data_IF_676899420547
#
_entry.id   IF_676899420547
#
_cell.length_a   1.000
_cell.length_b   1.000
_cell.length_c   1.000
_cell.angle_alpha   90.00
_cell.angle_beta   90.00
_cell.angle_gamma   90.00
#
_symmetry.space_group_name_H-M   'P 1'
#
loop_
_entity.id
_entity.type
_entity.pdbx_description
1 polymer ?
#
# COMPACT_ATOMS: atom_id res chain seq x y z
N UNK A 1 20.90 -11.16 -16.18
CA UNK A 1 20.59 -11.08 -15.24
C UNK A 1 19.88 -9.95 -14.26
N UNK A 2 18.36 -10.20 -13.66
CA UNK A 2 18.30 -9.27 -13.69
C UNK A 2 18.39 -9.25 -11.69
N UNK A 3 18.38 -8.05 -11.45
CA UNK A 3 18.80 -7.72 -9.85
C UNK A 3 17.19 -6.83 -9.25
N UNK A 4 16.82 -7.21 -8.15
CA UNK A 4 15.40 -6.59 -7.43
C UNK A 4 15.71 -6.62 -6.30
N UNK A 5 15.77 -4.82 -5.61
CA UNK A 5 16.07 -4.82 -4.58
C UNK A 5 14.54 -4.66 -3.98
N UNK A 6 14.14 -4.76 -3.05
CA UNK A 6 12.87 -4.85 -2.33
C UNK A 6 12.69 -5.90 -0.95
N UNK A 7 11.46 -6.50 -0.62
CA UNK A 7 10.74 -7.29 0.16
C UNK A 7 10.63 -8.63 -0.16
N UNK A 8 10.67 -9.36 0.02
CA UNK A 8 10.61 -11.05 -0.27
C UNK A 8 9.18 -11.31 0.78
N UNK A 9 8.29 -11.83 0.18
CA UNK A 9 6.92 -12.34 0.61
C UNK A 9 7.05 -13.50 0.77
N UNK A 10 7.95 -14.05 1.72
CA UNK A 10 7.83 -15.69 2.12
C UNK A 10 6.66 -16.42 2.09
N UNK A 11 6.35 -17.34 1.45
CA UNK A 11 5.16 -18.25 1.88
C UNK A 11 4.81 -18.41 3.19
N UNK A 12 5.14 -18.44 4.61
CA UNK A 12 5.14 -18.23 5.58
C UNK A 12 3.89 -16.76 6.27
N UNK A 13 4.68 -16.05 6.03
CA UNK A 13 4.36 -14.74 5.81
C UNK A 13 2.93 -14.56 5.38
N UNK A 14 2.38 -14.99 4.12
CA UNK A 14 1.65 -15.03 2.61
C UNK A 14 0.76 -15.84 3.42
N UNK A 15 1.09 -17.03 3.92
CA UNK A 15 -0.02 -17.75 4.37
C UNK A 15 -1.16 -17.51 5.94
N UNK A 16 -0.12 -16.86 6.58
CA UNK A 16 -0.84 -15.97 7.65
C UNK A 16 -1.53 -14.73 7.45
N UNK A 17 -1.26 -14.10 6.30
CA UNK A 17 -1.68 -12.92 5.45
C UNK A 17 -3.39 -13.62 5.43
N UNK A 18 -3.12 -14.67 4.27
CA UNK A 18 -4.29 -15.12 3.87
C UNK A 18 -5.34 -16.11 5.01
N UNK A 19 -4.60 -16.11 5.83
CA UNK A 19 -5.60 -16.56 6.98
C UNK A 19 -6.32 -15.32 7.80
N UNK A 20 -4.98 -14.84 8.02
CA UNK A 20 -5.67 -13.20 8.91
C UNK A 20 -6.92 -12.32 7.85
N UNK A 21 -7.19 -12.27 6.79
CA UNK A 21 -8.25 -11.62 5.64
C UNK A 21 -8.80 -12.69 5.53
N UNK A 22 -8.92 -13.91 5.36
CA UNK A 22 -10.18 -15.16 5.19
C UNK A 22 -10.17 -15.13 3.43
N UNK A 23 -8.92 -14.56 3.15
CA UNK A 23 -8.89 -14.41 1.48
C UNK A 23 -9.21 -15.74 0.90
N UNK A 24 -8.93 -16.99 1.20
CA UNK A 24 -10.00 -18.06 1.08
C UNK A 24 -10.90 -19.48 1.59
N UNK A 25 -11.82 -19.26 1.24
CA UNK A 25 -13.17 -19.94 1.94
C UNK A 25 -13.34 -20.85 2.38
N UNK A 26 -12.16 -21.46 1.91
CA UNK A 26 -12.10 -22.94 2.09
C UNK A 26 -11.34 -23.35 3.74
N UNK A 27 -11.50 -23.57 4.79
CA UNK A 27 -10.78 -23.89 5.65
C UNK A 27 -9.73 -25.09 5.90
N UNK A 28 -9.83 -26.13 4.42
CA UNK A 28 -9.13 -27.30 4.27
C UNK A 28 -8.18 -26.80 3.04
N UNK A 29 -8.20 -25.28 2.77
CA UNK A 29 -6.97 -25.42 1.18
C UNK A 29 -5.75 -25.43 1.71
N UNK A 30 -5.00 -26.05 1.20
CA UNK A 30 -3.44 -26.18 1.33
C UNK A 30 -3.06 -24.72 0.82
N UNK A 31 -1.74 -25.22 1.57
CA UNK A 31 -0.92 -23.82 2.23
C UNK A 31 -0.44 -22.84 0.44
N UNK A 32 -0.11 -23.51 -1.02
CA UNK A 32 0.34 -23.02 -2.12
C UNK A 32 -1.13 -22.53 -2.58
N UNK A 33 -2.19 -22.65 -2.16
CA UNK A 33 -3.23 -21.99 -2.87
C UNK A 33 -3.50 -20.55 -1.61
N UNK A 34 -3.47 -20.66 -0.05
CA UNK A 34 -3.12 -19.91 0.57
C UNK A 34 -2.20 -18.65 0.31
N UNK A 35 -0.80 -19.26 0.16
CA UNK A 35 0.41 -18.54 -0.49
C UNK A 35 0.07 -17.31 -1.91
N UNK A 36 -0.82 -17.86 -2.45
CA UNK A 36 -0.89 -17.26 -3.67
C UNK A 36 -1.91 -16.58 -3.94
N UNK A 37 -3.23 -17.03 -2.79
CA UNK A 37 -4.40 -15.67 -2.67
C UNK A 37 -3.60 -14.17 -2.07
N UNK A 38 -2.75 -14.42 -1.06
CA UNK A 38 -2.23 -13.15 -0.27
C UNK A 38 -1.45 -12.56 -1.00
N UNK A 39 -0.25 -13.66 -1.97
CA UNK A 39 0.87 -12.90 -3.10
C UNK A 39 -0.33 -11.74 -3.95
N UNK A 40 -1.07 -12.26 -4.57
CA UNK A 40 -2.17 -11.78 -5.52
C UNK A 40 -3.09 -10.39 -4.82
N UNK A 41 -3.52 -10.51 -3.42
CA UNK A 41 -3.79 -9.51 -2.44
C UNK A 41 -3.21 -8.22 -2.31
N UNK A 42 -2.10 -8.71 -2.04
CA UNK A 42 -0.77 -7.70 -1.73
C UNK A 42 -0.50 -6.84 -2.47
N UNK A 43 -0.54 -7.54 -3.80
CA UNK A 43 -0.41 -6.55 -4.94
C UNK A 43 -1.44 -5.85 -5.42
N UNK A 44 -2.73 -6.00 -5.04
CA UNK A 44 -4.26 -5.14 -4.61
C UNK A 44 -3.90 -4.33 -3.96
N UNK A 45 -3.73 -4.48 -3.12
CA UNK A 45 -3.35 -3.34 -2.04
C UNK A 45 -2.28 -2.54 -2.43
N UNK A 46 -0.92 -2.93 -3.29
CA UNK A 46 -0.54 -1.76 -3.12
C UNK A 46 -1.04 -0.95 -4.73
N UNK A 47 -1.49 -1.62 -5.87
CA UNK A 47 -1.58 -1.25 -6.69
C UNK A 47 -0.22 -1.67 -7.99
N UNK A 48 0.01 -0.55 -9.16
CA UNK A 48 0.84 -0.67 -9.80
C UNK A 48 1.91 -1.14 -9.02
N UNK A 49 2.58 -1.88 -8.86
CA UNK A 49 4.63 -1.90 -8.29
C UNK A 49 4.85 -3.33 -9.04
N UNK A 50 6.22 -2.78 -9.60
CA UNK A 50 7.03 -4.86 -10.27
C UNK A 50 6.96 -5.47 -9.00
N UNK A 51 6.69 -6.74 -9.29
CA UNK A 51 6.85 -7.94 -8.45
C UNK A 51 7.15 -9.32 -9.28
N UNK A 52 8.65 -9.82 -9.29
CA UNK A 52 9.49 -10.66 -9.77
C UNK A 52 9.73 -11.94 -8.58
N UNK A 53 9.48 -13.07 -8.71
CA UNK A 53 9.81 -14.22 -8.58
C UNK A 53 11.63 -14.11 -8.67
N UNK A 54 12.06 -14.30 -7.49
CA UNK A 54 13.52 -13.96 -7.64
C UNK A 54 14.20 -15.40 -6.29
N UNK A 55 15.83 -15.30 -6.53
CA UNK A 55 16.20 -16.62 -5.46
C UNK A 55 16.26 -15.76 -3.82
N UNK A 56 16.15 -16.38 -2.71
CA UNK A 56 15.89 -15.84 -1.77
C UNK A 56 16.27 -17.44 -0.55
N UNK A 57 17.54 -17.50 -0.45
CA UNK A 57 17.98 -18.49 0.62
C UNK A 57 17.98 -20.26 -0.72
N UNK A 58 18.26 -19.87 -1.41
CA UNK A 58 18.02 -21.05 -2.78
C UNK A 58 16.54 -21.61 -3.13
N UNK A 59 15.55 -20.76 -2.42
CA UNK A 59 14.27 -21.32 -3.03
C UNK A 59 13.70 -19.96 -4.06
N UNK A 60 13.04 -20.09 -4.56
CA UNK A 60 11.64 -18.73 -5.56
C UNK A 60 11.06 -18.19 -5.05
N UNK A 61 10.86 -17.08 -4.67
CA UNK A 61 10.13 -16.48 -3.53
C UNK A 61 9.39 -14.74 -4.14
N UNK A 62 8.59 -14.43 -4.07
CA UNK A 62 8.05 -13.28 -5.06
C UNK A 62 8.86 -12.18 -3.87
N UNK A 63 9.42 -11.43 -4.98
CA UNK A 63 9.78 -9.85 -4.06
C UNK A 63 8.81 -8.75 -4.55
N UNK A 64 8.51 -7.85 -4.09
CA UNK A 64 8.21 -7.03 -4.56
C UNK A 64 9.18 -5.74 -4.49
N UNK A 65 9.30 -5.20 -5.61
CA UNK A 65 10.54 -4.16 -5.55
C UNK A 65 10.49 -3.19 -5.15
N UNK A 66 10.97 -2.56 -4.80
CA UNK A 66 11.37 -0.86 -4.25
C UNK A 66 12.53 -0.58 -5.42
N UNK A 67 12.80 -1.32 -6.29
CA UNK A 67 13.79 -1.27 -7.21
C UNK A 67 14.33 -2.24 -8.54
N UNK A 68 14.35 -2.01 -9.66
CA UNK A 68 14.91 -3.05 -10.31
C UNK A 68 15.95 -2.79 -11.31
N UNK A 69 16.91 -3.58 -11.64
CA UNK A 69 18.13 -3.12 -12.01
C UNK A 69 18.20 -4.08 -13.23
N UNK A 70 17.47 -3.78 -14.83
CA UNK A 70 18.17 -4.49 -15.76
C UNK A 70 19.07 -4.52 -16.51
N UNK A 71 19.72 -5.88 -16.72
CA UNK A 71 21.10 -5.90 -17.44
C UNK A 71 21.73 -7.45 -17.24
N UNK A 72 23.45 -7.04 -17.78
CA UNK A 72 23.63 -8.44 -17.43
C UNK A 72 25.01 -7.90 -16.45
N UNK A 73 25.08 -7.72 -15.27
CA UNK A 73 25.58 -7.39 -13.81
C UNK A 73 25.78 -8.80 -13.29
N UNK A 74 27.10 -9.46 -13.09
CA UNK A 74 27.18 -10.25 -12.22
C UNK A 74 26.96 -10.13 -10.91
N UNK A 75 26.81 -8.48 -10.24
CA UNK A 75 26.69 -8.40 -8.71
C UNK A 75 26.01 -6.90 -8.90
N UNK A 76 24.62 -6.59 -7.72
CA UNK A 76 23.27 -5.65 -7.72
C UNK A 76 24.14 -4.24 -7.77
N UNK A 77 23.55 -3.13 -7.94
CA UNK A 77 24.37 -1.99 -7.64
C UNK A 77 24.39 -1.12 -6.40
N UNK A 78 25.41 -1.22 -6.27
CA UNK A 78 26.09 -0.55 -4.88
C UNK A 78 25.31 0.60 -4.52
N UNK A 79 24.79 1.79 -5.25
CA UNK A 79 23.79 2.57 -4.77
C UNK A 79 22.81 2.98 -5.94
N UNK A 80 21.50 3.08 -5.45
CA UNK A 80 20.31 3.74 -6.29
C UNK A 80 19.61 4.96 -5.54
N UNK A 81 19.28 5.59 -6.81
CA UNK A 81 19.19 7.13 -7.14
C UNK A 81 17.02 6.96 -6.12
N UNK A 82 17.12 8.01 -5.47
CA UNK A 82 16.10 7.27 -4.85
C UNK A 82 14.58 8.05 -5.27
N UNK A 83 14.86 8.87 -6.79
CA UNK A 83 14.14 9.22 -8.10
C UNK A 83 13.96 7.95 -8.73
N UNK A 84 14.76 6.90 -8.44
CA UNK A 84 14.47 5.52 -9.55
C UNK A 84 13.63 4.43 -8.04
N UNK A 85 13.40 4.71 -6.88
CA UNK A 85 12.67 4.18 -5.97
C UNK A 85 11.41 4.07 -6.43
N UNK A 86 10.52 2.91 -5.72
CA UNK A 86 8.89 3.16 -5.30
C UNK A 86 8.70 4.37 -5.15
N UNK A 87 7.84 5.44 -5.02
CA UNK A 87 6.81 6.57 -3.99
C UNK A 87 6.76 6.28 -2.85
N UNK A 88 6.69 6.90 -2.02
CA UNK A 88 6.16 6.63 -0.39
C UNK A 88 4.67 6.16 -0.56
N UNK A 89 4.14 6.70 -1.09
CA UNK A 89 2.57 6.52 -1.51
C UNK A 89 2.19 4.50 -1.87
N UNK A 90 3.20 3.94 -2.63
CA UNK A 90 3.53 2.21 -2.90
C UNK A 90 4.11 1.80 -1.55
N UNK A 91 4.85 2.40 -1.07
CA UNK A 91 5.73 1.79 0.19
C UNK A 91 4.93 2.07 1.43
N UNK A 92 4.21 3.08 2.05
CA UNK A 92 3.44 2.95 2.92
C UNK A 92 2.15 2.11 2.25
N UNK A 93 1.57 1.45 1.82
CA UNK A 93 0.33 0.82 0.87
C UNK A 93 1.70 -0.88 1.30
N UNK A 94 2.47 -1.23 1.07
CA UNK A 94 2.60 -2.19 1.17
C UNK A 94 3.30 -2.59 2.58
N UNK A 95 3.57 -1.39 3.34
CA UNK A 95 4.27 -1.36 4.79
C UNK A 95 2.75 -1.61 5.46
N UNK A 96 1.49 -1.52 4.68
CA UNK A 96 0.11 -1.53 5.66
C UNK A 96 -0.58 -3.27 4.95
N UNK A 97 -0.10 -4.17 3.81
CA UNK A 97 -0.09 -5.15 3.36
C UNK A 97 0.39 -6.59 3.76
N UNK A 98 2.21 -6.01 3.88
CA UNK A 98 2.72 -7.13 4.31
C UNK A 98 4.25 -6.48 5.06
N UNK A 99 4.15 -7.85 6.05
CA UNK A 99 5.20 -7.58 6.76
C UNK A 99 7.12 -6.92 5.92
N UNK A 100 7.39 -5.59 6.48
CA UNK A 100 8.54 -5.25 5.91
C UNK A 100 9.88 -6.02 6.17
N UNK A 101 10.31 -7.37 6.17
CA UNK A 101 11.29 -8.13 6.75
C UNK A 101 12.27 -8.44 5.62
N UNK A 102 13.50 -8.49 5.92
CA UNK A 102 14.56 -9.29 4.77
C UNK A 102 14.64 -7.96 3.81
N UNK A 103 14.86 -6.96 3.78
CA UNK A 103 14.84 -5.53 2.49
C UNK A 103 16.27 -6.25 2.17
N UNK A 104 16.60 -6.03 0.85
CA UNK A 104 17.69 -6.87 0.41
C UNK A 104 17.44 -7.18 -1.50
N UNK A 105 18.98 -7.16 -1.92
CA UNK A 105 19.31 -7.56 -3.27
C UNK A 105 19.09 -8.72 -3.55
N UNK A 106 17.94 -9.23 -4.50
CA UNK A 106 17.52 -10.60 -4.87
C UNK A 106 17.93 -11.16 -6.45
N UNK A 107 18.49 -12.14 -6.80
CA UNK A 107 18.67 -12.25 -8.16
C UNK A 107 17.65 -12.92 -8.99
N UNK A 108 17.34 -12.75 -10.37
CA UNK A 108 16.15 -12.94 -10.91
C UNK A 108 16.45 -13.15 -12.14
N UNK A 109 15.94 -14.66 -12.07
CA UNK A 109 16.85 -15.59 -13.57
C UNK A 109 16.40 -16.19 -14.61
N UNK A 110 14.35 -15.26 -14.48
CA UNK A 110 13.92 -15.82 -15.59
C UNK A 110 13.68 -14.92 -16.56
N UNK A 111 13.90 -15.49 -18.02
CA UNK A 111 14.32 -13.83 -19.09
C UNK A 111 13.34 -13.89 -19.63
N UNK A 112 11.97 -14.84 -19.24
CA UNK A 112 10.45 -15.23 -19.80
C UNK A 112 9.71 -14.23 -18.20
N UNK A 113 10.04 -14.12 -17.69
CA UNK A 113 8.92 -13.32 -16.56
C UNK A 113 8.49 -12.06 -16.46
N UNK A 114 7.11 -12.35 -16.86
CA UNK A 114 6.40 -10.79 -17.01
C UNK A 114 5.96 -9.87 -15.97
N UNK A 115 6.13 -8.84 -15.40
CA UNK A 115 6.16 -7.47 -14.69
C UNK A 115 4.59 -8.49 -14.27
N UNK A 116 4.35 -8.33 -12.82
CA UNK A 116 3.12 -8.22 -12.12
C UNK A 116 2.54 -6.64 -12.59
N UNK A 117 2.21 -6.34 -13.81
CA UNK A 117 1.78 -4.89 -14.01
C UNK A 117 0.10 -4.76 -13.80
N UNK A 118 -0.63 -4.84 -13.09
CA UNK A 118 -1.48 -4.11 -12.90
C UNK A 118 -2.20 -2.96 -14.31
N UNK A 119 -2.50 -3.20 -15.20
CA UNK A 119 -2.50 -2.39 -16.56
C UNK A 119 -3.71 -1.40 -16.72
N UNK A 120 -4.61 -1.32 -15.26
CA UNK A 120 -6.11 -0.87 -15.83
C UNK A 120 -6.10 0.92 -15.11
N UNK A 121 -4.83 1.13 -14.92
CA UNK A 121 -5.17 2.88 -15.22
C UNK A 121 -4.12 3.33 -16.29
N UNK A 122 -4.99 2.98 -17.49
CA UNK A 122 -4.50 4.53 -18.85
C UNK A 122 -6.28 5.32 -18.03
N UNK A 123 -5.75 5.68 -16.74
CA UNK A 123 -7.30 7.34 -16.55
C UNK A 123 -6.59 8.37 -17.50
N UNK A 124 -8.00 8.37 -18.17
CA UNK A 124 -7.84 9.61 -19.30
C UNK A 124 -7.68 10.70 -18.92
N UNK A 125 -6.65 11.53 -18.59
CA UNK A 125 -6.02 12.98 -19.02
C UNK A 125 -5.35 13.37 -19.69
N UNK A 126 -5.51 14.18 -21.02
CA UNK A 126 -5.39 15.05 -21.68
C UNK A 126 -6.79 15.51 -22.73
N UNK A 127 -7.32 16.67 -21.88
CA UNK A 127 -8.01 17.52 -22.43
C UNK A 127 -8.05 18.90 -23.18
N UNK A 128 -7.46 18.79 -24.60
CA UNK A 128 -7.41 19.85 -24.97
C UNK A 128 -8.06 19.48 -26.65
N UNK A 129 -8.48 20.31 -27.28
CA UNK A 129 -9.16 21.17 -27.80
C UNK A 129 -9.21 21.61 -29.37
N UNK A 130 -10.71 21.54 -29.68
CA UNK A 130 -10.78 22.57 -30.73
C UNK A 130 -10.64 21.98 -32.36
N UNK A 131 -11.19 22.39 -33.21
CA UNK A 131 -11.53 21.74 -34.47
C UNK A 131 -11.76 20.31 -34.76
N UNK A 132 -13.02 20.09 -35.23
CA UNK A 132 -13.80 20.71 -36.27
C UNK A 132 -13.39 20.14 -37.85
N UNK A 133 -14.30 19.22 -38.39
CA UNK A 133 -15.36 19.31 -39.05
C UNK A 133 -15.85 18.05 -39.86
N UNK A 134 -17.41 18.25 -39.17
CA UNK A 134 -18.03 16.71 -40.32
C UNK A 134 -19.36 17.49 -39.97
N UNK A 135 -20.12 17.75 -41.40
CA UNK A 135 -21.07 17.25 -41.84
C UNK A 135 -22.41 17.76 -41.19
N UNK A 136 -23.24 18.66 -41.42
CA UNK A 136 -24.70 19.15 -41.32
C UNK A 136 -25.73 17.97 -42.22
N UNK A 137 -26.38 17.87 -41.47
CA UNK A 137 -27.46 17.22 -42.13
C UNK A 137 -28.92 17.34 -41.23
N UNK A 138 -29.71 18.07 -41.45
CA UNK A 138 -30.89 18.52 -40.49
C UNK A 138 -31.87 17.45 -40.28
N UNK A 139 -32.32 17.83 -38.95
CA UNK A 139 -34.30 16.93 -38.62
C UNK A 139 -34.74 17.38 -37.69
N UNK A 140 -35.51 18.45 -37.87
CA UNK A 140 -36.68 18.85 -36.69
C UNK A 140 -37.23 18.19 -36.57
N UNK A 141 -37.19 17.96 -34.57
CA UNK A 141 -37.87 16.91 -33.88
C UNK A 141 -38.72 17.69 -32.73
N UNK A 142 -39.15 18.23 -32.69
CA UNK A 142 -39.74 18.79 -31.31
C UNK A 142 -40.74 17.84 -30.74
N UNK A 143 -40.78 17.78 -29.44
CA UNK A 143 -41.68 17.50 -29.03
C UNK A 143 -41.58 17.69 -26.83
N UNK A 144 -42.48 18.68 -26.37
CA UNK A 144 -42.26 19.19 -25.41
C UNK A 144 -43.32 18.95 -24.62
N UNK A 145 -43.31 18.28 -23.32
CA UNK A 145 -44.28 18.01 -22.09
C UNK A 145 -43.46 17.86 -21.03
N UNK A 146 -44.05 18.82 -20.27
CA UNK A 146 -43.97 19.08 -18.74
C UNK A 146 -44.55 18.04 -17.58
N UNK A 147 -44.24 18.06 -16.70
CA UNK A 147 -44.53 17.41 -15.15
C UNK A 147 -43.39 17.59 -14.00
N UNK A 148 -43.09 18.17 -13.42
CA UNK A 148 -43.48 18.88 -12.39
C UNK A 148 -44.49 17.83 -11.12
N UNK A 149 -43.60 17.21 -10.18
CA UNK A 149 -43.96 16.94 -9.15
C UNK A 149 -43.22 17.03 -8.02
N UNK A 150 -43.03 17.54 -6.99
CA UNK A 150 -42.33 17.54 -5.51
C UNK A 150 -43.11 17.08 -4.59
N UNK A 151 -41.92 16.10 -3.71
CA UNK A 151 -42.72 16.02 -2.45
C UNK A 151 -41.55 16.92 -0.87
N UNK A 152 -42.22 17.82 -0.18
CA UNK A 152 -42.52 18.19 0.95
C UNK A 152 -42.32 17.32 1.73
N UNK A 153 -41.84 17.56 3.06
CA UNK A 153 -41.62 16.91 4.52
C UNK A 153 -41.51 15.17 4.59
N UNK A 154 -41.71 14.70 5.85
CA UNK A 154 -41.99 14.75 7.04
C UNK A 154 -40.94 14.15 7.84
N UNK A 155 -40.62 15.00 9.35
CA UNK A 155 -40.46 15.10 10.60
C UNK A 155 -40.48 13.48 11.37
N UNK A 156 -39.59 13.07 12.11
CA UNK A 156 -40.55 12.08 13.61
C UNK A 156 -38.81 12.87 14.53
N UNK A 157 -39.35 13.55 15.92
CA UNK A 157 -39.43 13.13 17.12
C UNK A 157 -37.86 12.95 17.87
N UNK A 158 -37.94 13.56 19.17
CA UNK A 158 -37.31 13.43 20.17
C UNK A 158 -36.99 11.89 21.13
N UNK A 159 -36.19 12.06 21.81
CA UNK A 159 -36.55 11.32 23.14
C UNK A 159 -35.06 11.46 24.05
N UNK A 160 -35.53 12.28 25.07
CA UNK A 160 -34.23 12.59 25.98
C UNK A 160 -34.11 11.60 27.11
N UNK A 161 -32.79 11.14 27.18
CA UNK A 161 -32.61 10.48 28.61
C UNK A 161 -31.07 11.26 29.25
N UNK A 162 -31.32 12.05 30.49
CA UNK A 162 -30.28 12.32 31.58
C UNK A 162 -30.12 10.55 32.03
N UNK A 163 -29.26 10.76 32.62
CA UNK A 163 -28.52 9.67 33.62
C UNK A 163 -27.50 10.20 34.40
N UNK A 164 -27.66 11.03 35.50
CA UNK A 164 -26.70 11.56 36.75
C UNK A 164 -26.19 10.05 37.32
N UNK A 165 -24.75 10.15 37.50
CA UNK A 165 -24.39 9.34 38.54
C UNK A 165 -22.65 9.35 38.99
N UNK A 166 -22.98 10.80 39.54
CA UNK A 166 -21.60 11.16 40.39
C UNK A 166 -21.76 9.72 41.78
N UNK A 167 -20.75 9.27 41.71
CA UNK A 167 -20.29 8.66 43.20
C UNK A 167 -18.83 8.70 43.37
N UNK A 168 -17.69 8.66 44.25
CA UNK A 168 -16.52 9.27 44.24
C UNK A 168 -15.96 8.38 45.57
N UNK A 169 -15.06 7.31 44.86
CA UNK A 169 -13.97 7.16 46.16
C UNK A 169 -12.95 7.65 45.75
N UNK A 170 -12.27 8.23 47.03
CA UNK A 170 -11.00 8.75 47.02
C UNK A 170 -10.23 8.17 48.59
N UNK A 171 -8.75 7.75 47.84
CA UNK A 171 -8.64 7.64 49.60
C UNK A 171 -6.48 7.74 48.92
N UNK A 172 -6.31 8.34 49.70
CA UNK A 172 -4.60 8.89 49.32
C UNK A 172 -3.48 8.37 50.79
N UNK A 173 -2.26 8.27 50.29
CA UNK A 173 -0.91 8.67 49.59
C UNK A 173 0.01 8.14 49.35
N UNK A 174 1.07 8.29 48.72
CA UNK A 174 2.32 8.08 48.84
C UNK A 174 3.50 9.22 47.69
N UNK A 175 3.91 10.55 48.21
CA UNK A 175 5.02 10.44 47.88
C UNK A 175 6.07 10.06 47.09
N UNK A 176 6.63 10.94 45.75
CA UNK A 176 7.61 10.23 44.84
C UNK A 176 8.32 11.15 43.89
N UNK A 177 8.95 12.63 44.21
CA UNK A 177 10.17 12.88 43.98
C UNK A 177 9.88 13.99 42.43
N UNK A 178 9.92 15.10 42.62
CA UNK A 178 10.13 15.72 41.07
C UNK A 178 11.63 15.29 40.69
N UNK A 179 11.25 15.78 39.14
CA UNK A 179 12.03 16.68 38.77
C UNK A 179 11.88 16.83 36.77
N UNK A 180 11.99 18.52 36.85
CA UNK A 180 11.29 18.99 35.60
C UNK A 180 12.55 18.68 34.38
N UNK A 181 12.00 18.95 33.59
CA UNK A 181 12.77 19.58 31.96
C UNK A 181 11.43 19.82 31.53
N UNK A 182 11.96 21.27 30.91
CA UNK A 182 11.18 22.29 30.48
C UNK A 182 10.52 21.63 28.93
N UNK A 183 9.59 22.06 28.64
CA UNK A 183 8.19 22.44 27.48
C UNK A 183 9.57 23.07 26.48
N UNK A 184 10.00 22.29 24.91
CA UNK A 184 9.85 23.26 23.90
C UNK A 184 8.90 21.91 22.86
N UNK A 185 8.35 22.39 22.17
CA UNK A 185 7.23 22.03 20.52
C UNK A 185 8.59 22.25 19.63
N UNK A 186 8.27 21.17 18.67
CA UNK A 186 8.71 21.25 17.63
C UNK A 186 9.73 20.54 17.10
N UNK A 187 9.45 18.96 16.66
CA UNK A 187 10.74 18.15 15.42
C UNK A 187 8.95 17.20 14.88
N UNK A 188 8.02 17.76 14.85
CA UNK A 188 7.06 16.32 14.72
C UNK A 188 7.74 15.54 12.85
N UNK A 189 8.05 16.18 11.89
CA UNK A 189 8.33 16.29 10.78
C UNK A 189 9.44 15.73 10.22
N UNK A 190 10.40 15.37 11.03
CA UNK A 190 12.23 14.45 10.50
C UNK A 190 11.91 13.69 10.91
N UNK A 191 11.25 12.30 11.36
CA UNK A 191 11.12 11.14 12.18
C UNK A 191 11.23 10.64 10.64
N UNK A 192 9.91 11.08 9.88
CA UNK A 192 10.16 10.08 8.56
C UNK A 192 11.06 9.62 7.68
N UNK A 193 11.73 10.72 7.24
CA UNK A 193 12.83 11.01 6.39
C UNK A 193 13.84 10.03 7.05
N UNK A 194 14.20 9.76 8.39
CA UNK A 194 15.28 9.09 9.22
C UNK A 194 14.93 7.46 9.05
N UNK A 195 13.48 7.00 9.50
CA UNK A 195 13.41 5.47 9.36
C UNK A 195 13.69 5.08 7.78
N UNK A 196 13.50 5.70 6.93
CA UNK A 196 13.81 5.29 5.19
C UNK A 196 15.18 5.45 5.35
N UNK A 197 15.90 6.26 5.45
CA UNK A 197 17.05 6.04 5.41
C UNK A 197 17.96 4.91 6.42
N UNK A 198 17.35 4.84 7.85
CA UNK A 198 18.18 3.53 8.76
C UNK A 198 17.63 2.41 8.01
N UNK A 199 16.86 1.77 7.45
CA UNK A 199 16.78 0.84 6.64
C UNK A 199 17.18 0.59 5.28
N UNK A 200 18.21 1.57 5.26
CA UNK A 200 18.91 1.21 3.51
C UNK A 200 20.00 1.43 3.93
N UNK A 201 20.26 1.32 5.40
CA UNK A 201 22.01 0.70 5.57
C UNK A 201 22.50 -0.85 5.46
N UNK A 202 22.68 -0.96 4.52
CA UNK A 202 23.85 -2.21 4.43
C UNK A 202 24.69 -1.94 5.51
N UNK A 203 24.71 -3.20 6.44
CA UNK A 203 26.07 -3.41 7.51
C UNK A 203 27.07 -3.69 6.74
N UNK A 204 28.04 -2.66 6.78
CA UNK A 204 29.68 -2.53 6.50
C UNK A 204 30.74 -3.21 7.61
N UNK A 205 30.28 -4.39 7.94
CA UNK A 205 30.82 -5.58 9.11
C UNK A 205 30.59 -7.01 8.82
N UNK A 206 32.05 -6.93 8.13
CA UNK A 206 32.56 -8.34 7.43
C UNK A 206 33.76 -7.44 6.63
N UNK A 207 34.96 -7.43 6.86
CA UNK A 207 35.91 -7.05 5.84
C UNK A 207 36.99 -7.65 7.67
#
# INVERSE_FOLDING_TARGET
>A
MTWVLGWPLRNEDAIEIAKKHNLVKNPKADEHRLAQAAKIWVGDQVGIINAMACWVNDMPELVFAAYVEFGDRSDPPAKVSPANMISDKQFNRLKRAMPLKNFGWYQHNDPYSKLYRNSDNDEDEDSDGSGGESSDEDSDGDSDESSNEGSDGEERMDTAKDSAGDDSDNETVTDGVVSAVDSVVDEGAQSLSREFHEGCRIDESLA
#
